data_IF_817261321323
#
_entry.id   IF_817261321323
#
_cell.length_a   1.000
_cell.length_b   1.000
_cell.length_c   1.000
_cell.angle_alpha   90.00
_cell.angle_beta   90.00
_cell.angle_gamma   90.00
#
_symmetry.space_group_name_H-M   'P 1'
#
loop_
_entity.id
_entity.type
_entity.pdbx_description
1 polymer ?
#
# COMPACT_ATOMS: atom_id res chain seq x y z
N UNK A 1 -2.80 16.40 -13.16
CA UNK A 1 -3.56 15.80 -12.83
C UNK A 1 -3.14 15.16 -11.14
N UNK A 2 -4.06 15.90 -10.68
CA UNK A 2 -3.66 15.25 -8.97
C UNK A 2 -4.83 14.24 -8.44
N UNK A 3 -4.65 13.40 -6.99
CA UNK A 3 -5.52 12.38 -6.84
C UNK A 3 -5.97 13.12 -5.54
N UNK A 4 -7.21 13.12 -5.64
CA UNK A 4 -7.79 14.09 -4.07
C UNK A 4 -7.67 12.56 -3.11
N UNK A 5 -7.62 12.64 -1.83
CA UNK A 5 -7.30 11.37 -1.29
C UNK A 5 -8.71 11.67 -0.27
N UNK A 6 -9.67 10.28 -0.69
CA UNK A 6 -10.97 10.42 -0.22
C UNK A 6 -11.36 10.08 0.65
N UNK A 7 -10.51 8.81 1.03
CA UNK A 7 -10.28 8.11 2.60
C UNK A 7 -9.20 8.56 3.49
N UNK A 8 -9.36 8.40 4.78
CA UNK A 8 -8.26 8.62 5.82
C UNK A 8 -8.51 7.24 6.46
N UNK A 9 -7.09 6.35 6.26
CA UNK A 9 -7.14 5.13 6.76
C UNK A 9 -6.32 5.31 8.16
N UNK A 10 -6.25 4.48 9.12
CA UNK A 10 -5.73 4.28 10.16
C UNK A 10 -5.24 2.80 10.60
N UNK A 11 -5.41 1.83 9.84
CA UNK A 11 -4.87 0.48 9.92
C UNK A 11 -3.78 0.41 10.03
N UNK A 12 -2.66 0.73 9.13
CA UNK A 12 -1.14 0.87 9.79
C UNK A 12 -0.63 1.19 11.37
N UNK A 13 0.26 0.23 11.55
CA UNK A 13 0.96 0.65 13.02
C UNK A 13 1.69 1.21 13.18
N UNK A 14 2.23 2.00 12.62
CA UNK A 14 2.96 3.09 12.14
C UNK A 14 1.50 4.66 11.28
N UNK A 15 0.92 5.85 11.81
CA UNK A 15 -0.07 6.35 11.43
C UNK A 15 0.91 7.33 10.31
N UNK A 16 2.33 7.31 9.99
CA UNK A 16 2.75 7.84 8.94
C UNK A 16 2.48 7.22 7.66
N UNK A 17 2.46 6.09 7.89
CA UNK A 17 2.57 5.11 6.51
C UNK A 17 1.06 4.73 5.98
N UNK A 18 0.06 5.43 6.64
CA UNK A 18 -1.27 5.30 6.14
C UNK A 18 -1.47 5.95 5.06
N UNK A 19 -1.13 6.49 5.07
CA UNK A 19 -0.82 7.67 3.62
C UNK A 19 -0.46 7.03 2.15
N UNK A 20 0.31 5.85 2.29
CA UNK A 20 0.97 5.04 1.12
C UNK A 20 -0.15 4.21 0.83
N UNK A 21 -1.39 3.93 1.83
CA UNK A 21 -2.71 3.33 2.14
C UNK A 21 -3.73 3.84 1.17
N UNK A 22 -3.97 5.08 1.98
CA UNK A 22 -4.75 6.36 0.68
C UNK A 22 -4.26 6.21 -0.58
N UNK A 23 -3.08 6.60 -0.84
CA UNK A 23 -2.90 6.93 -2.31
C UNK A 23 -2.55 5.64 -3.20
N UNK A 24 -2.41 4.72 -2.45
CA UNK A 24 -2.56 3.23 -3.25
C UNK A 24 -3.98 3.05 -3.61
N UNK A 25 -5.15 3.45 -2.96
CA UNK A 25 -6.53 3.26 -2.66
C UNK A 25 -7.01 3.92 -3.46
N UNK A 26 -6.64 5.56 -3.46
CA UNK A 26 -7.34 6.11 -4.34
C UNK A 26 -6.87 6.84 -5.76
N UNK A 27 -5.71 6.13 -5.70
CA UNK A 27 -4.73 5.72 -7.31
C UNK A 27 -5.50 4.59 -8.10
N UNK A 28 -5.99 3.75 -7.48
CA UNK A 28 -6.69 2.05 -7.90
C UNK A 28 -5.23 1.53 -8.55
N UNK A 29 -4.17 1.78 -6.92
CA UNK A 29 -3.05 0.26 -7.55
C UNK A 29 -2.98 -0.48 -7.34
N UNK A 30 -2.55 -1.32 -8.13
CA UNK A 30 -2.21 -3.14 -8.03
C UNK A 30 -1.94 -4.00 -6.95
N UNK A 31 -0.59 -3.21 -6.72
CA UNK A 31 0.15 -3.17 -5.96
C UNK A 31 1.48 -2.18 -5.02
N UNK A 32 1.41 -2.40 -3.58
CA UNK A 32 2.59 -1.56 -3.03
C UNK A 32 3.58 -2.35 -2.94
N UNK A 33 4.92 -1.58 -3.25
CA UNK A 33 5.93 -2.30 -2.87
C UNK A 33 6.54 -1.50 -2.05
N UNK A 34 7.21 -2.79 -0.77
CA UNK A 34 7.92 -1.53 0.55
C UNK A 34 8.50 -2.86 0.49
N UNK A 35 9.44 -2.31 1.53
CA UNK A 35 10.49 -3.49 2.48
C UNK A 35 10.06 -2.99 4.19
N UNK A 36 9.34 -1.97 4.59
CA UNK A 36 8.65 -1.74 5.56
C UNK A 36 7.33 -2.71 6.42
N UNK A 37 7.42 -3.54 7.47
CA UNK A 37 7.05 -4.50 7.85
C UNK A 37 6.04 -3.74 8.88
N UNK A 38 5.39 -2.96 8.34
CA UNK A 38 4.16 -2.48 9.36
C UNK A 38 3.13 -2.32 8.22
N UNK A 39 3.81 -2.35 6.99
CA UNK A 39 2.65 -2.08 5.94
C UNK A 39 2.54 -3.74 4.88
N UNK A 40 3.91 -4.25 4.85
CA UNK A 40 4.15 -5.76 4.77
C UNK A 40 2.86 -6.59 5.42
N UNK A 41 2.91 -6.32 6.76
CA UNK A 41 2.04 -7.19 7.62
C UNK A 41 0.27 -7.09 7.19
N UNK A 42 0.39 -6.42 6.52
CA UNK A 42 -1.20 -6.13 5.78
C UNK A 42 -1.63 -6.62 4.32
N UNK A 43 -0.82 -7.17 4.03
CA UNK A 43 -1.05 -7.92 2.66
C UNK A 43 -1.75 -9.15 2.78
N UNK A 44 -2.83 -9.43 2.12
CA UNK A 44 -3.40 -8.29 1.39
C UNK A 44 -4.43 -7.14 1.77
N UNK A 45 -3.82 -6.41 1.32
CA UNK A 45 -5.27 -4.62 1.56
C UNK A 45 -5.19 -4.27 0.48
N UNK A 46 -6.94 -4.70 1.43
CA UNK A 46 -8.14 -4.14 0.50
C UNK A 46 -7.94 -4.65 -0.88
N UNK A 47 -7.84 -5.56 -1.56
CA UNK A 47 -7.42 -6.35 -2.89
C UNK A 47 -6.34 -5.30 -3.61
N UNK A 48 -5.19 -5.12 -3.06
CA UNK A 48 -4.01 -4.58 -3.11
C UNK A 48 -2.80 -5.57 -2.59
N UNK A 49 -2.32 -5.84 -2.95
CA UNK A 49 -0.73 -6.83 -2.67
C UNK A 49 0.15 -5.75 -2.17
N UNK A 50 0.68 -6.28 -1.11
CA UNK A 50 1.49 -5.08 -0.28
C UNK A 50 2.96 -6.27 -0.57
N UNK A 51 3.83 -5.98 -1.46
CA UNK A 51 5.38 -6.93 -1.57
C UNK A 51 6.51 -6.25 -1.37
N UNK A 52 7.29 -7.19 -1.20
CA UNK A 52 8.43 -6.76 -1.17
C UNK A 52 8.94 -6.35 -2.00
N UNK A 53 10.42 -5.33 -2.46
CA UNK A 53 10.67 -5.86 -3.90
C UNK A 53 11.27 -6.59 -5.07
N UNK A 54 11.86 -7.55 -3.99
CA UNK A 54 11.83 -9.24 -4.44
C UNK A 54 11.28 -10.08 -5.26
N UNK A 55 9.80 -9.94 -3.80
CA UNK A 55 8.67 -10.79 -4.53
C UNK A 55 7.94 -10.00 -5.40
N UNK A 56 7.97 -8.36 -5.72
CA UNK A 56 7.25 -8.35 -7.32
C UNK A 56 8.15 -8.17 -8.51
N UNK A 57 9.93 -8.30 -8.27
CA UNK A 57 10.83 -8.60 -9.35
C UNK A 57 10.60 -10.01 -9.96
N UNK A 58 10.13 -11.61 -8.73
CA UNK A 58 9.58 -12.63 -9.15
C UNK A 58 8.05 -12.80 -9.69
N UNK A 59 7.18 -11.49 -10.14
CA UNK A 59 6.07 -11.75 -10.44
C UNK A 59 6.15 -11.90 -11.89
N UNK A 60 7.19 -12.39 -12.60
CA UNK A 60 7.51 -12.31 -14.38
C UNK A 60 6.08 -12.98 -15.09
#
# INVERSE_FOLDING_TARGET
MFIDMTEQINECRDPKDNKYLELALSGQAECIVTGDNDLLVLNPWRGIEILTVQEFLALK
#
